data_IF_477465536419
#
_entry.id   IF_477465536419
#
_cell.length_a   1.000
_cell.length_b   1.000
_cell.length_c   1.000
_cell.angle_alpha   90.00
_cell.angle_beta   90.00
_cell.angle_gamma   90.00
#
_symmetry.space_group_name_H-M   'P 1'
#
loop_
_entity.id
_entity.type
_entity.pdbx_description
1 polymer ?
#
# COMPACT_ATOMS: atom_id res chain seq x y z
N UNK A 1 9.01 2.35 -20.64
CA UNK A 1 8.32 2.49 -19.31
C UNK A 1 9.23 1.94 -18.30
N UNK A 2 9.52 2.72 -17.46
CA UNK A 2 10.89 2.34 -16.75
C UNK A 2 10.32 1.33 -15.41
N UNK A 3 10.98 0.19 -15.19
CA UNK A 3 11.13 -0.82 -14.04
C UNK A 3 11.80 -0.70 -12.91
N UNK A 4 11.51 -1.17 -12.46
CA UNK A 4 12.90 -1.85 -11.38
C UNK A 4 12.58 -3.15 -11.31
N UNK A 5 14.72 -3.63 -11.98
CA UNK A 5 15.09 -4.63 -12.42
C UNK A 5 14.39 -5.71 -11.58
N UNK A 6 13.93 -7.07 -12.12
CA UNK A 6 13.99 -8.28 -11.60
C UNK A 6 12.82 -8.37 -10.56
N UNK A 7 11.78 -7.34 -10.09
CA UNK A 7 10.97 -7.16 -8.97
C UNK A 7 11.05 -8.28 -8.40
N UNK A 8 10.32 -8.99 -9.19
CA UNK A 8 9.22 -10.79 -9.09
C UNK A 8 10.75 -11.61 -8.82
N UNK A 9 11.86 -11.13 -8.72
CA UNK A 9 13.15 -12.36 -7.97
C UNK A 9 13.47 -12.10 -6.95
N UNK A 10 13.59 -10.45 -6.73
CA UNK A 10 14.23 -9.80 -5.35
C UNK A 10 13.30 -9.46 -4.44
N UNK A 11 12.47 -8.65 -4.75
CA UNK A 11 11.38 -8.64 -3.35
C UNK A 11 10.16 -9.03 -3.26
N UNK A 12 10.40 -10.25 -3.61
CA UNK A 12 8.88 -10.99 -3.92
C UNK A 12 8.78 -12.43 -4.02
N UNK A 13 7.85 -13.22 -3.19
CA UNK A 13 7.59 -14.40 -2.89
C UNK A 13 6.41 -15.30 -3.94
N UNK A 14 6.59 -16.52 -3.57
CA UNK A 14 5.53 -16.79 -4.36
C UNK A 14 3.99 -16.47 -3.50
N UNK A 15 4.32 -16.11 -2.47
CA UNK A 15 2.93 -15.56 -1.47
C UNK A 15 2.65 -14.42 -1.47
N UNK A 16 3.65 -13.56 -1.67
CA UNK A 16 3.39 -12.10 -1.83
C UNK A 16 2.84 -11.39 -2.58
N UNK A 17 3.31 -12.36 -4.07
CA UNK A 17 2.60 -12.39 -5.52
C UNK A 17 0.97 -12.58 -5.65
N UNK A 18 0.44 -13.19 -4.46
CA UNK A 18 -0.69 -13.24 -4.34
C UNK A 18 -1.37 -12.52 -3.90
N UNK A 19 -1.03 -11.37 -3.17
CA UNK A 19 -1.31 -10.57 -2.20
C UNK A 19 -1.90 -8.99 -3.39
N UNK A 20 -2.43 -8.35 -3.04
CA UNK A 20 -3.00 -7.52 -3.48
C UNK A 20 -2.30 -5.54 -3.52
N UNK A 21 -2.17 -5.57 -2.17
CA UNK A 21 -0.84 -4.71 -1.63
C UNK A 21 -0.01 -4.97 -0.51
N UNK A 22 0.77 -4.78 -0.20
CA UNK A 22 2.26 -5.64 0.54
C UNK A 22 2.26 -4.34 1.85
N UNK A 23 2.51 -5.34 3.04
CA UNK A 23 2.40 -3.94 3.80
C UNK A 23 3.84 -3.81 4.45
N UNK A 24 5.03 -4.52 4.02
CA UNK A 24 6.20 -4.72 4.03
C UNK A 24 6.29 -5.60 2.54
N UNK A 25 7.58 -5.27 2.16
CA UNK A 25 8.38 -5.96 1.20
C UNK A 25 9.58 -6.38 1.36
N UNK A 26 10.01 -7.29 0.72
CA UNK A 26 11.58 -8.14 1.30
C UNK A 26 12.49 -7.26 0.39
N UNK A 27 13.11 -6.19 1.35
CA UNK A 27 14.06 -5.42 0.70
C UNK A 27 15.81 -6.74 1.26
N UNK A 28 16.73 -6.89 0.02
CA UNK A 28 17.72 -7.43 0.05
C UNK A 28 18.95 -6.64 1.15
N UNK A 29 19.25 -7.58 1.85
CA UNK A 29 20.07 -6.85 3.00
C UNK A 29 21.88 -6.98 2.14
N UNK A 30 22.19 -7.66 1.17
CA UNK A 30 23.35 -7.64 0.59
C UNK A 30 23.80 -6.50 0.23
N UNK A 31 25.05 -6.08 0.12
CA UNK A 31 25.98 -4.59 0.06
C UNK A 31 27.64 -4.83 -0.72
N UNK A 32 27.34 -6.03 -1.36
CA UNK A 32 28.54 -6.63 -2.06
C UNK A 32 28.44 -7.00 -3.52
N UNK A 33 26.35 -6.71 -4.11
CA UNK A 33 26.47 -6.79 -5.53
C UNK A 33 27.42 -5.24 -6.51
N UNK A 34 27.86 -5.87 -7.42
CA UNK A 34 28.66 -4.75 -8.33
C UNK A 34 27.64 -3.68 -9.01
N UNK A 35 26.32 -3.62 -8.67
CA UNK A 35 25.80 -2.38 -8.83
C UNK A 35 25.46 -1.48 -7.44
N UNK A 36 25.55 -2.25 -6.56
CA UNK A 36 25.26 -1.38 -5.11
C UNK A 36 27.15 -0.65 -4.70
N UNK A 37 28.17 -1.35 -5.20
CA UNK A 37 29.22 -0.84 -4.67
C UNK A 37 29.49 0.13 -5.75
N UNK A 38 29.38 -0.17 -7.26
CA UNK A 38 28.92 1.38 -8.13
C UNK A 38 28.07 2.39 -8.00
N UNK A 39 27.02 1.94 -7.42
CA UNK A 39 26.29 2.88 -7.11
C UNK A 39 26.75 4.04 -5.51
N UNK A 40 27.50 3.03 -4.49
CA UNK A 40 28.03 3.96 -3.47
C UNK A 40 29.23 4.76 -3.98
N UNK A 41 30.14 4.26 -5.03
CA UNK A 41 31.25 4.98 -5.39
C UNK A 41 31.24 6.45 -6.20
N UNK A 42 29.11 6.48 -5.99
CA UNK A 42 29.27 8.16 -6.36
C UNK A 42 29.40 9.24 -4.78
N UNK A 43 29.58 8.56 -3.79
CA UNK A 43 29.39 9.23 -2.45
C UNK A 43 28.11 9.98 -2.03
N UNK A 44 27.83 11.20 -2.07
CA UNK A 44 26.28 11.56 -1.48
C UNK A 44 25.44 11.12 -2.37
N UNK A 45 25.44 11.48 -4.06
CA UNK A 45 24.85 11.44 -4.97
C UNK A 45 24.53 9.63 -5.23
N UNK A 46 25.54 8.72 -4.85
CA UNK A 46 24.90 7.31 -4.58
C UNK A 46 24.04 6.76 -3.28
N UNK A 47 24.14 7.83 -2.30
CA UNK A 47 23.54 7.36 -0.89
C UNK A 47 21.94 8.53 -1.38
N UNK A 48 21.69 9.42 -1.97
CA UNK A 48 20.81 10.31 -2.54
C UNK A 48 19.86 8.99 -3.29
N UNK A 49 20.65 8.80 -4.64
CA UNK A 49 19.90 7.53 -5.38
C UNK A 49 20.00 6.07 -4.49
N UNK A 50 20.42 5.83 -3.68
CA UNK A 50 19.55 4.39 -2.98
C UNK A 50 18.74 4.84 -2.11
N UNK A 51 18.84 6.38 -1.55
CA UNK A 51 17.23 6.69 -0.75
C UNK A 51 16.08 6.59 -1.83
N UNK A 52 16.37 7.56 -3.33
CA UNK A 52 15.38 7.32 -3.44
C UNK A 52 14.69 6.07 -4.52
N UNK A 53 15.63 5.26 -4.44
CA UNK A 53 15.71 3.54 -5.13
C UNK A 53 14.23 2.80 -4.27
N UNK A 54 15.31 3.31 -2.36
CA UNK A 54 14.33 2.32 -1.50
C UNK A 54 12.75 2.73 -1.69
N UNK A 55 12.40 4.59 -1.57
CA UNK A 55 11.06 5.03 -1.83
C UNK A 55 10.63 4.81 -2.82
N UNK A 56 11.06 4.58 -3.66
CA UNK A 56 10.42 3.78 -5.24
C UNK A 56 10.28 2.26 -4.87
N UNK A 57 10.63 1.83 -4.49
CA UNK A 57 10.54 0.09 -3.77
C UNK A 57 9.26 0.22 -2.68
N UNK A 58 9.16 0.94 -2.10
CA UNK A 58 8.01 1.27 -0.88
C UNK A 58 6.61 1.59 -1.54
N UNK A 59 7.15 2.73 -2.29
CA UNK A 59 6.10 2.97 -3.54
C UNK A 59 5.14 1.68 -4.43
N UNK A 60 5.85 0.68 -5.05
CA UNK A 60 5.98 -0.35 -5.49
C UNK A 60 4.87 -0.89 -4.56
N UNK A 61 5.85 -1.74 -3.48
CA UNK A 61 5.09 -2.57 -2.81
C UNK A 61 3.29 -2.27 -2.48
N UNK A 62 3.51 -0.98 -2.75
CA UNK A 62 1.55 -0.67 -2.39
C UNK A 62 0.60 -0.69 -3.61
N UNK A 63 1.42 -1.47 -4.99
CA UNK A 63 0.87 -1.24 -6.21
C UNK A 63 -0.39 -2.34 -6.31
N UNK A 64 -0.94 -2.72 -7.08
CA UNK A 64 -1.03 -3.97 -7.85
C UNK A 64 -0.57 -4.93 -7.94
N UNK A 65 -0.45 -6.40 -7.76
CA UNK A 65 0.30 -7.03 -8.72
C UNK A 65 0.57 -7.22 -10.49
N UNK A 66 0.11 -6.64 -11.11
CA UNK A 66 0.25 -6.34 -12.75
C UNK A 66 0.39 -5.00 -12.78
N UNK A 67 0.80 -4.43 -12.07
CA UNK A 67 1.71 -3.53 -12.27
C UNK A 67 3.10 -2.92 -11.29
N UNK A 68 3.23 -3.91 -10.23
CA UNK A 68 3.97 -4.14 -9.53
C UNK A 68 5.34 -3.75 -9.66
N UNK A 69 6.31 -3.13 -9.79
CA UNK A 69 7.56 -2.44 -9.86
C UNK A 69 7.62 -1.60 -11.39
N UNK A 70 6.44 -1.78 -11.84
CA UNK A 70 6.71 -0.76 -12.85
C UNK A 70 6.21 0.72 -12.58
N UNK A 71 6.35 1.71 -13.25
CA UNK A 71 6.48 3.37 -12.70
C UNK A 71 5.53 3.42 -13.89
N UNK A 72 4.03 3.31 -13.55
CA UNK A 72 3.55 3.03 -14.57
C UNK A 72 2.04 4.03 -13.55
N UNK A 73 1.27 4.61 -14.77
CA UNK A 73 0.04 5.38 -13.68
C UNK A 73 -1.29 3.97 -14.05
N UNK A 74 -2.13 4.91 -13.33
CA UNK A 74 -3.55 3.75 -13.73
C UNK A 74 -3.94 3.68 -14.94
N UNK A 75 -3.84 5.08 -15.82
CA UNK A 75 -4.43 4.83 -17.06
C UNK A 75 -3.36 4.48 -18.32
N UNK A 76 -2.74 3.31 -17.66
CA UNK A 76 -1.33 2.41 -18.89
C UNK A 76 -0.44 3.55 -19.02
N UNK A 77 -0.05 4.89 -18.77
CA UNK A 77 0.95 5.68 -19.35
C UNK A 77 2.13 5.52 -18.85
N UNK A 78 3.20 6.15 -18.51
CA UNK A 78 4.45 6.27 -18.05
C UNK A 78 3.88 7.17 -17.16
N UNK A 79 4.91 6.89 -15.92
CA UNK A 79 5.21 7.98 -14.71
C UNK A 79 6.14 8.96 -15.14
N UNK A 80 5.32 10.24 -15.31
CA UNK A 80 6.77 10.92 -15.29
C UNK A 80 7.33 11.60 -14.26
N UNK A 81 8.47 12.33 -14.30
CA UNK A 81 9.52 12.50 -12.62
C UNK A 81 8.87 13.57 -12.12
N UNK A 82 8.21 14.52 -12.64
CA UNK A 82 7.28 15.41 -11.63
C UNK A 82 6.27 14.52 -11.00
N UNK A 83 5.62 13.77 -11.43
CA UNK A 83 4.80 12.47 -10.69
C UNK A 83 5.23 11.97 -9.80
N UNK A 84 6.36 11.10 -10.21
CA UNK A 84 7.22 10.37 -9.20
C UNK A 84 7.84 11.04 -7.79
N UNK A 85 8.47 12.36 -8.43
CA UNK A 85 8.55 13.20 -7.25
C UNK A 85 7.64 13.29 -6.22
N UNK A 86 6.22 14.04 -7.08
CA UNK A 86 5.08 14.23 -6.50
C UNK A 86 4.40 12.87 -5.00
N UNK A 87 4.59 11.50 -5.63
CA UNK A 87 4.24 10.18 -5.37
C UNK A 87 5.31 10.62 -4.13
N UNK A 88 6.56 9.96 -4.44
CA UNK A 88 7.72 10.20 -3.17
C UNK A 88 7.97 10.90 -2.56
N UNK A 89 7.20 12.27 -2.64
CA UNK A 89 7.57 13.56 -1.79
C UNK A 89 8.56 13.41 -1.78
N UNK A 90 9.83 13.77 -3.26
CA UNK A 90 11.56 14.25 -3.21
C UNK A 90 11.10 15.24 -3.98
N UNK A 91 12.15 15.99 -3.93
CA UNK A 91 12.66 17.25 -4.94
C UNK A 91 12.46 16.88 -6.14
N UNK A 92 11.67 17.12 -7.38
CA UNK A 92 11.96 16.67 -8.89
C UNK A 92 13.54 16.88 -9.24
N UNK A 93 14.32 17.44 -9.22
CA UNK A 93 15.82 17.64 -9.26
C UNK A 93 16.56 16.29 -8.26
N UNK A 94 16.33 15.85 -7.58
CA UNK A 94 17.02 14.70 -6.74
C UNK A 94 16.50 13.25 -7.31
N UNK A 95 15.01 13.82 -7.71
CA UNK A 95 14.63 11.85 -8.52
C UNK A 95 15.09 12.24 -9.77
N UNK A 96 15.40 13.42 -10.53
CA UNK A 96 15.92 13.07 -12.13
C UNK A 96 17.17 12.60 -11.74
N UNK A 97 18.06 13.50 -10.68
CA UNK A 97 19.47 12.65 -10.80
C UNK A 97 19.70 11.22 -10.18
N UNK A 98 19.09 10.97 -9.33
CA UNK A 98 19.05 9.32 -8.71
C UNK A 98 18.43 8.41 -9.78
N UNK A 99 17.47 8.63 -10.48
CA UNK A 99 16.97 7.61 -11.57
C UNK A 99 18.10 7.71 -12.75
N UNK A 100 18.48 9.03 -13.27
CA UNK A 100 19.95 8.96 -14.51
C UNK A 100 20.76 7.92 -13.63
N UNK A 101 21.51 7.69 -12.50
CA UNK A 101 22.11 7.20 -12.13
C UNK A 101 21.85 5.65 -11.60
N UNK A 102 20.33 5.19 -11.32
CA UNK A 102 19.96 3.85 -11.18
C UNK A 102 19.75 3.22 -12.06
N UNK A 103 19.75 3.95 -13.57
CA UNK A 103 19.93 3.46 -14.77
C UNK A 103 21.24 3.62 -15.84
N UNK A 104 22.14 3.56 -15.31
CA UNK A 104 23.32 3.39 -15.52
C UNK A 104 23.73 2.07 -16.08
N UNK A 105 24.64 2.13 -16.98
CA UNK A 105 24.84 0.02 -17.21
C UNK A 105 25.57 -0.32 -16.24
N UNK A 106 25.90 -0.10 -15.35
CA UNK A 106 26.79 -0.15 -14.04
C UNK A 106 26.22 -0.63 -12.97
N UNK A 107 25.71 0.37 -12.39
CA UNK A 107 24.12 0.29 -11.73
C UNK A 107 23.20 -0.74 -12.13
N UNK A 108 22.57 -0.14 -13.26
CA UNK A 108 21.27 -0.77 -13.91
C UNK A 108 20.11 -1.44 -12.83
N UNK A 109 19.75 -0.49 -11.88
CA UNK A 109 18.96 -1.42 -11.18
C UNK A 109 17.17 -0.45 -11.82
N UNK A 110 17.53 0.16 -12.42
CA UNK A 110 16.01 0.60 -13.05
C UNK A 110 16.36 0.55 -14.10
N UNK A 111 15.41 -0.01 -15.52
CA UNK A 111 15.55 -0.02 -16.69
C UNK A 111 14.46 0.40 -17.43
N UNK A 112 14.54 0.73 -19.10
CA UNK A 112 13.34 1.12 -19.81
C UNK A 112 13.06 -0.07 -20.50
N UNK A 113 11.95 -0.83 -20.36
CA UNK A 113 11.43 -2.14 -20.89
C UNK A 113 10.43 -1.70 -22.00
N UNK A 114 10.13 -1.78 -22.97
CA UNK A 114 9.45 -1.60 -24.36
C UNK A 114 7.67 -2.17 -23.37
N UNK A 115 6.61 -1.78 -23.86
CA UNK A 115 5.67 -1.71 -23.56
C UNK A 115 5.37 -2.65 -24.85
N UNK A 116 4.98 -4.01 -24.18
CA UNK A 116 4.21 -5.02 -24.93
C UNK A 116 2.62 -4.20 -25.26
N UNK A 117 2.65 -4.21 -26.34
CA UNK A 117 0.88 -3.88 -27.08
C UNK A 117 0.06 -4.39 -26.57
N UNK A 118 -0.46 -4.05 -25.28
CA UNK A 118 -1.77 -4.83 -24.66
C UNK A 118 -2.91 -4.16 -25.38
N UNK A 119 -3.21 -3.54 -26.67
CA UNK A 119 -4.03 -3.83 -26.83
C UNK A 119 -4.62 -4.53 -27.80
N UNK A 120 -5.79 -5.53 -26.84
CA UNK A 120 -6.84 -6.08 -26.87
C UNK A 120 -7.48 -6.82 -25.82
N UNK A 121 -7.30 -6.28 -24.75
CA UNK A 121 -8.44 -6.70 -23.56
C UNK A 121 -10.16 -6.34 -24.43
N UNK A 122 -11.05 -6.83 -24.88
CA UNK A 122 -12.35 -6.66 -25.13
C UNK A 122 -13.01 -6.36 -23.73
N UNK A 123 -14.08 -5.33 -24.36
CA UNK A 123 -14.56 -4.78 -23.27
C UNK A 123 -15.89 -5.93 -23.16
N UNK A 124 -16.16 -6.11 -21.97
CA UNK A 124 -17.39 -7.29 -21.82
C UNK A 124 -18.71 -6.39 -21.68
N UNK A 125 -19.09 -6.32 -22.94
CA UNK A 125 -20.31 -5.49 -23.56
C UNK A 125 -21.51 -6.26 -22.81
N UNK A 126 -22.50 -5.65 -21.68
CA UNK A 126 -23.80 -6.34 -21.66
C UNK A 126 -24.60 -6.28 -22.53
N UNK A 127 -25.19 -7.85 -23.37
CA UNK A 127 -26.03 -7.63 -23.97
C UNK A 127 -26.58 -8.98 -23.94
N UNK A 128 -28.04 -9.08 -23.59
CA UNK A 128 -29.10 -10.19 -23.34
C UNK A 128 -29.72 -10.48 -24.16
N UNK A 129 -29.64 -11.59 -24.44
CA UNK A 129 -30.39 -12.34 -25.51
C UNK A 129 -30.33 -14.47 -25.42
N UNK A 130 -31.23 -14.80 -25.01
CA UNK A 130 -32.11 -15.34 -25.50
C UNK A 130 -32.42 -16.26 -26.57
N UNK A 131 -32.70 -17.49 -26.14
CA UNK A 131 -33.21 -19.03 -27.38
C UNK A 131 -32.39 -20.18 -26.25
N UNK A 132 -33.12 -20.89 -26.44
CA UNK A 132 -33.26 -22.15 -26.39
C UNK A 132 -33.35 -23.21 -27.82
N UNK A 133 -32.66 -24.27 -27.54
CA UNK A 133 -33.73 -25.19 -28.05
C UNK A 133 -32.53 -26.91 -27.50
N UNK A 134 -33.90 -27.07 -27.07
CA UNK A 134 -33.43 -29.27 -26.63
C UNK A 134 -33.42 -29.88 -27.79
N UNK A 135 -33.07 -30.54 -28.17
CA UNK A 135 -32.86 -32.31 -27.24
C UNK A 135 -31.73 -32.84 -28.11
N UNK A 136 -31.14 -34.40 -27.40
CA UNK A 136 -31.64 -35.23 -26.32
C UNK A 136 -30.25 -36.15 -26.42
N UNK A 137 -30.86 -37.35 -25.33
CA UNK A 137 -29.98 -38.38 -24.38
C UNK A 137 -30.69 -39.56 -25.17
N UNK A 138 -30.22 -41.14 -24.97
CA UNK A 138 -29.02 -41.61 -24.49
C UNK A 138 -29.08 -42.79 -25.25
N UNK A 139 -28.38 -44.06 -24.90
CA UNK A 139 -27.48 -44.44 -23.66
C UNK A 139 -26.33 -45.19 -23.59
N UNK A 140 -25.54 -45.28 -22.94
CA UNK A 140 -24.91 -46.13 -22.39
C UNK A 140 -23.76 -47.48 -22.65
N UNK A 141 -22.41 -47.70 -22.46
CA UNK A 141 -22.30 -49.17 -22.21
C UNK A 141 -20.50 -48.66 -21.88
N UNK A 142 -20.53 -49.30 -20.36
CA UNK A 142 -19.36 -49.88 -19.92
C UNK A 142 -18.98 -51.13 -20.48
N UNK A 143 -17.71 -51.66 -19.95
CA UNK A 143 -16.30 -51.84 -19.01
C UNK A 143 -15.06 -51.07 -19.30
N UNK A 144 -13.71 -51.36 -19.14
CA UNK A 144 -13.15 -52.42 -18.16
C UNK A 144 -12.04 -51.84 -17.27
N UNK A 145 -11.47 -52.06 -16.29
CA UNK A 145 -10.45 -52.55 -15.41
C UNK A 145 -8.75 -52.17 -16.11
N UNK A 146 -7.82 -51.24 -15.41
CA UNK A 146 -7.30 -52.00 -14.57
C UNK A 146 -5.52 -51.31 -13.59
N UNK A 147 -4.85 -51.59 -12.69
CA UNK A 147 -4.09 -50.96 -11.73
C UNK A 147 -4.85 -50.17 -10.69
N UNK A 148 -4.53 -50.34 -9.43
CA UNK A 148 -3.16 -50.81 -9.02
C UNK A 148 -3.17 -50.68 -7.77
N UNK A 149 -2.60 -51.53 -6.81
CA UNK A 149 -2.71 -51.93 -4.94
C UNK A 149 -1.68 -51.22 -4.58
N UNK A 150 -2.21 -49.87 -3.50
CA UNK A 150 -2.40 -50.77 -1.94
C UNK A 150 -0.93 -50.38 -1.11
N UNK A 151 -0.37 -49.79 0.33
CA UNK A 151 -1.41 -49.81 1.84
C UNK A 151 -1.49 -48.27 2.22
N UNK A 152 -2.76 -48.16 2.82
CA UNK A 152 -3.00 -48.62 4.02
C UNK A 152 -2.14 -48.56 5.36
N UNK A 153 -2.93 -47.22 5.77
CA UNK A 153 -2.42 -47.17 7.36
C UNK A 153 -3.78 -46.90 7.98
N UNK A 154 -4.03 -47.61 8.87
CA UNK A 154 -5.27 -47.56 9.62
C UNK A 154 -5.15 -46.60 11.68
N UNK A 155 -6.06 -45.57 11.38
CA UNK A 155 -5.98 -45.01 13.03
C UNK A 155 -7.58 -45.08 13.04
N UNK A 156 -8.79 -45.86 13.80
CA UNK A 156 -9.50 -45.75 13.90
C UNK A 156 -9.68 -45.88 15.86
N UNK A 157 -10.54 -44.83 16.36
CA UNK A 157 -10.86 -43.84 17.70
C UNK A 157 -11.88 -43.62 17.30
N UNK A 158 -12.57 -44.79 18.17
CA UNK A 158 -14.39 -44.37 18.62
C UNK A 158 -14.31 -43.93 19.90
N UNK A 159 -14.68 -42.77 20.21
CA UNK A 159 -14.61 -42.01 21.36
C UNK A 159 -16.77 -41.85 21.75
N UNK A 160 -16.99 -42.84 22.53
CA UNK A 160 -18.51 -43.00 23.45
C UNK A 160 -18.34 -42.24 24.55
N UNK A 161 -18.95 -41.30 24.89
CA UNK A 161 -19.28 -40.60 26.48
C UNK A 161 -20.13 -40.93 26.43
N UNK A 162 -21.21 -41.39 27.42
CA UNK A 162 -22.85 -41.35 28.20
C UNK A 162 -22.12 -40.29 28.94
N UNK A 163 -22.99 -39.91 29.62
CA UNK A 163 -23.16 -39.40 30.71
C UNK A 163 -25.07 -39.46 31.26
N UNK A 164 -25.34 -40.49 31.90
CA UNK A 164 -26.21 -40.20 32.58
C UNK A 164 -26.57 -39.05 33.47
N UNK A 165 -28.11 -38.82 33.72
CA UNK A 165 -28.65 -37.77 34.80
C UNK A 165 -29.93 -38.28 34.76
N UNK A 166 -30.64 -38.79 36.12
CA UNK A 166 -31.39 -39.11 36.83
C UNK A 166 -32.48 -38.61 36.73
N UNK A 167 -33.92 -39.83 36.11
CA UNK A 167 -34.95 -39.54 36.45
C UNK A 167 -36.08 -38.82 37.33
N UNK A 168 -37.28 -38.01 36.72
CA UNK A 168 -38.62 -38.19 37.10
C UNK A 168 -40.00 -38.67 36.41
N UNK A 169 -40.82 -39.51 36.92
CA UNK A 169 -41.58 -40.14 36.23
C UNK A 169 -42.57 -39.33 36.10
N UNK A 170 -43.63 -39.21 34.72
CA UNK A 170 -45.04 -38.50 35.30
C UNK A 170 -45.86 -38.71 33.82
N UNK A 171 -46.96 -39.09 34.17
CA UNK A 171 -48.14 -39.49 32.96
C UNK A 171 -48.12 -38.79 31.61
N UNK A 172 -48.74 -39.45 30.76
CA UNK A 172 -49.78 -39.16 30.32
C UNK A 172 -49.81 -38.04 28.99
N UNK A 173 -49.63 -38.19 28.17
CA UNK A 173 -50.16 -38.13 26.72
C UNK A 173 -50.90 -36.77 25.93
N UNK A 174 -50.52 -36.13 25.25
CA UNK A 174 -50.43 -35.06 24.41
C UNK A 174 -49.69 -35.46 22.97
N UNK A 175 -49.82 -34.70 21.79
CA UNK A 175 -49.09 -35.22 20.36
C UNK A 175 -47.85 -34.93 20.35
N UNK A 176 -46.54 -35.31 19.62
CA UNK A 176 -45.35 -34.72 19.71
C UNK A 176 -45.00 -33.44 19.34
N UNK A 177 -44.45 -32.27 20.48
CA UNK A 177 -44.12 -30.78 20.29
C UNK A 177 -43.81 -30.53 18.63
N UNK A 178 -44.81 -30.04 18.22
CA UNK A 178 -44.72 -28.90 17.07
C UNK A 178 -42.82 -28.42 17.03
N UNK A 179 -42.40 -28.74 15.76
CA UNK A 179 -40.83 -28.41 15.95
C UNK A 179 -40.93 -26.77 15.49
N UNK A 180 -40.62 -25.82 17.03
CA UNK A 180 -40.31 -24.60 16.69
C UNK A 180 -39.62 -23.88 15.70
N UNK A 181 -40.60 -23.78 14.17
CA UNK A 181 -38.97 -23.32 13.51
C UNK A 181 -38.76 -21.81 13.53
N UNK A 182 -37.33 -21.65 13.17
CA UNK A 182 -36.84 -20.69 13.16
C UNK A 182 -37.65 -19.32 12.99
N UNK A 183 -38.45 -18.11 13.38
CA UNK A 183 -38.77 -17.06 12.84
C UNK A 183 -37.73 -15.92 12.88
N UNK A 184 -37.62 -15.57 11.63
CA UNK A 184 -36.88 -14.41 11.30
C UNK A 184 -37.05 -13.19 11.55
N UNK A 185 -36.32 -12.55 12.82
CA UNK A 185 -37.05 -11.24 13.10
C UNK A 185 -37.17 -9.86 12.70
N UNK A 186 -38.22 -9.05 12.52
CA UNK A 186 -38.00 -7.46 11.45
C UNK A 186 -36.68 -6.87 12.62
N UNK A 187 -36.28 -5.93 11.83
CA UNK A 187 -35.40 -4.81 12.32
C UNK A 187 -36.52 -4.00 13.72
N UNK A 188 -37.75 -4.07 13.63
CA UNK A 188 -38.34 -3.83 15.04
C UNK A 188 -38.19 -4.33 16.09
N UNK A 189 -38.38 -5.87 15.44
CA UNK A 189 -38.28 -6.80 16.63
C UNK A 189 -36.89 -6.72 17.50
N UNK A 190 -36.10 -6.45 16.53
CA UNK A 190 -34.42 -6.55 17.04
C UNK A 190 -34.47 -5.15 17.76
N UNK A 191 -35.17 -3.82 17.40
CA UNK A 191 -34.97 -2.91 17.89
C UNK A 191 -35.42 -2.86 19.29
N UNK A 192 -36.82 -3.17 19.35
CA UNK A 192 -37.64 -3.10 21.01
C UNK A 192 -36.84 -4.20 21.50
N UNK A 193 -36.05 -5.08 21.43
CA UNK A 193 -35.45 -6.12 22.43
C UNK A 193 -34.09 -5.29 22.58
N UNK A 194 -33.38 -4.65 21.83
CA UNK A 194 -32.12 -4.43 21.69
C UNK A 194 -32.26 -3.10 22.83
N UNK A 195 -33.32 -2.18 22.84
CA UNK A 195 -33.99 -1.19 24.11
C UNK A 195 -33.81 -1.89 25.14
N UNK A 196 -34.69 -2.78 25.12
CA UNK A 196 -35.06 -4.11 26.53
C UNK A 196 -33.86 -4.23 27.31
N UNK A 197 -32.90 -4.17 27.29
CA UNK A 197 -31.81 -4.75 27.19
C UNK A 197 -30.24 -3.55 27.70
N UNK A 198 -31.13 -2.51 27.36
CA UNK A 198 -30.57 -0.92 26.82
C UNK A 198 -28.41 -1.09 26.36
N UNK A 199 -28.86 -2.40 25.17
CA UNK A 199 -27.59 -2.39 24.25
C UNK A 199 -27.44 -1.20 22.94
N UNK A 200 -26.16 -0.46 23.19
CA UNK A 200 -26.00 0.40 22.55
C UNK A 200 -25.26 -0.27 20.91
N UNK A 201 -26.11 -0.85 19.86
CA UNK A 201 -25.85 -1.75 18.62
C UNK A 201 -27.06 -0.78 17.91
N UNK A 202 -26.90 -0.68 16.39
CA UNK A 202 -27.72 -0.56 15.27
C UNK A 202 -28.39 -2.03 14.80
N UNK A 203 -29.55 -2.08 14.85
CA UNK A 203 -30.68 -3.10 14.90
C UNK A 203 -30.92 -3.17 13.32
N UNK A 204 -30.06 -2.19 12.64
CA UNK A 204 -30.28 -2.65 10.71
C UNK A 204 -28.97 -3.62 10.56
N UNK A 205 -27.76 -2.81 10.95
CA UNK A 205 -26.72 -4.04 10.49
C UNK A 205 -26.81 -5.35 11.20
N UNK A 206 -27.40 -5.43 12.09
CA UNK A 206 -27.98 -6.87 12.65
C UNK A 206 -28.61 -7.31 12.10
N UNK A 207 -29.56 -6.89 11.58
CA UNK A 207 -30.79 -8.06 10.71
C UNK A 207 -29.66 -8.01 9.42
N UNK A 208 -28.86 -7.15 8.51
CA UNK A 208 -28.29 -6.93 7.08
C UNK A 208 -27.34 -8.26 7.38
N UNK A 209 -26.40 -8.05 8.16
CA UNK A 209 -25.48 -9.15 8.65
C UNK A 209 -25.95 -10.40 8.83
N UNK A 210 -27.25 -10.74 9.70
CA UNK A 210 -28.05 -12.50 9.58
C UNK A 210 -28.99 -12.55 8.68
N UNK A 211 -29.34 -11.53 7.34
CA UNK A 211 -29.39 -12.06 6.67
C UNK A 211 -29.00 -12.52 5.19
N UNK A 212 -27.63 -11.50 5.03
CA UNK A 212 -26.39 -11.72 3.96
C UNK A 212 -26.04 -13.02 4.21
N UNK A 213 -26.07 -13.70 5.56
CA UNK A 213 -25.22 -14.75 5.85
C UNK A 213 -25.98 -16.31 5.91
N UNK A 214 -27.24 -16.07 5.61
CA UNK A 214 -28.29 -16.93 5.87
C UNK A 214 -28.94 -17.45 7.71
N UNK A 215 -28.90 -16.63 8.28
CA UNK A 215 -29.56 -16.49 9.45
C UNK A 215 -28.42 -17.78 10.11
N UNK A 216 -26.84 -17.95 10.58
CA UNK A 216 -26.28 -18.68 10.54
C UNK A 216 -25.26 -18.40 11.86
N UNK A 217 -24.94 -19.24 12.48
CA UNK A 217 -23.82 -18.44 13.28
C UNK A 217 -22.76 -19.39 13.68
N UNK A 218 -21.11 -19.00 12.69
CA UNK A 218 -20.49 -19.91 12.94
C UNK A 218 -20.63 -21.18 11.46
N UNK A 219 -20.63 -22.62 12.00
CA UNK A 219 -20.94 -23.52 10.98
C UNK A 219 -22.37 -23.73 11.26
N UNK A 220 -23.22 -23.51 11.93
CA UNK A 220 -24.68 -23.53 12.34
C UNK A 220 -25.44 -22.79 11.96
N UNK A 221 -26.97 -23.23 12.04
CA UNK A 221 -27.97 -22.26 11.84
C UNK A 221 -28.34 -21.66 12.95
N UNK A 222 -28.87 -19.97 13.25
CA UNK A 222 -29.50 -19.88 14.00
C UNK A 222 -30.93 -20.80 15.04
N UNK A 223 -30.53 -20.48 16.40
CA UNK A 223 -31.93 -20.94 17.30
C UNK A 223 -32.32 -19.78 17.79
N UNK A 224 -31.56 -19.18 18.33
CA UNK A 224 -32.25 -17.89 19.01
C UNK A 224 -31.56 -16.57 18.80
N UNK A 225 -32.37 -15.47 17.90
CA UNK A 225 -31.56 -14.26 17.62
C UNK A 225 -31.81 -13.07 19.08
N UNK A 226 -32.08 -13.70 20.26
CA UNK A 226 -32.21 -12.87 20.94
C UNK A 226 -31.02 -13.23 21.47
N UNK A 227 -30.34 -14.40 22.13
CA UNK A 227 -29.23 -14.95 22.17
C UNK A 227 -28.11 -14.47 21.34
N UNK A 228 -28.22 -14.15 19.68
CA UNK A 228 -26.97 -13.12 19.44
C UNK A 228 -27.48 -11.72 19.30
N UNK A 229 -28.24 -11.26 19.57
CA UNK A 229 -27.89 -9.67 20.22
C UNK A 229 -27.33 -9.64 21.42
N UNK A 230 -27.72 -10.02 22.13
CA UNK A 230 -26.95 -10.11 23.70
C UNK A 230 -25.51 -10.39 22.95
N UNK A 231 -24.58 -11.31 22.41
CA UNK A 231 -23.29 -11.58 22.17
C UNK A 231 -23.09 -10.60 21.40
N UNK A 232 -23.96 -9.79 20.46
CA UNK A 232 -23.37 -8.99 19.35
C UNK A 232 -23.43 -7.25 20.15
N UNK A 233 -23.95 -7.40 21.21
CA UNK A 233 -23.92 -5.60 21.73
C UNK A 233 -22.49 -5.88 22.40
N UNK A 234 -22.01 -7.03 23.15
CA UNK A 234 -20.89 -7.26 24.14
C UNK A 234 -19.92 -6.91 23.01
N UNK A 235 -19.59 -7.96 21.66
CA UNK A 235 -19.02 -8.02 20.92
C UNK A 235 -18.35 -6.07 20.09
N UNK A 236 -19.57 -5.65 19.63
CA UNK A 236 -19.49 -4.33 19.84
C UNK A 236 -18.92 -3.19 20.33
N UNK A 237 -19.37 -2.90 21.92
CA UNK A 237 -18.52 -2.13 23.06
C UNK A 237 -17.40 -2.95 22.91
N UNK A 238 -16.79 -3.97 22.81
CA UNK A 238 -15.45 -4.73 22.64
C UNK A 238 -14.73 -4.07 21.58
N UNK A 239 -15.26 -4.39 20.26
CA UNK A 239 -14.83 -3.82 19.14
C UNK A 239 -14.68 -1.91 19.40
N UNK A 240 -15.42 -0.97 19.73
CA UNK A 240 -15.24 0.07 20.37
C UNK A 240 -14.24 0.22 20.80
N UNK A 241 -14.58 -0.03 21.93
CA UNK A 241 -13.23 -0.09 22.76
C UNK A 241 -11.61 -0.15 22.84
N UNK A 242 -11.51 -1.61 21.66
CA UNK A 242 -10.06 -1.59 21.00
C UNK A 242 -10.11 -0.28 19.87
N UNK A 243 -11.04 0.02 18.98
CA UNK A 243 -10.57 1.10 18.72
C UNK A 243 -10.16 2.28 19.37
N UNK A 244 -10.62 2.40 20.29
CA UNK A 244 -10.47 3.52 20.97
C UNK A 244 -9.16 3.43 21.92
N UNK A 245 -8.89 2.66 22.34
CA UNK A 245 -7.65 2.15 22.91
C UNK A 245 -6.21 2.55 21.83
N UNK A 246 -6.34 1.57 20.63
CA UNK A 246 -5.80 1.66 19.46
C UNK A 246 -5.51 3.30 18.78
N UNK A 247 -6.43 4.47 18.69
CA UNK A 247 -6.29 5.71 18.27
C UNK A 247 -5.64 6.38 19.71
N UNK A 248 -6.08 6.14 20.96
CA UNK A 248 -5.08 6.69 22.04
C UNK A 248 -3.53 6.21 21.84
N UNK A 249 -3.26 4.79 21.55
CA UNK A 249 -2.00 4.64 21.73
C UNK A 249 -1.32 4.83 20.49
N UNK A 250 -1.67 5.25 19.35
CA UNK A 250 -0.82 5.88 18.73
C UNK A 250 -1.32 4.77 17.02
N UNK A 251 -1.62 3.15 17.59
CA UNK A 251 -1.24 2.59 16.80
C UNK A 251 -2.43 2.61 14.97
N UNK A 252 -3.04 3.67 15.12
CA UNK A 252 -3.98 3.94 14.01
C UNK A 252 -2.86 4.63 13.33
N UNK A 253 -2.75 3.49 11.69
CA UNK A 253 -2.70 4.39 9.86
C UNK A 253 -2.97 5.44 10.07
N UNK A 254 -3.01 6.73 10.42
CA UNK A 254 -3.60 8.10 10.46
C UNK A 254 -2.77 8.82 11.35
N UNK A 255 -2.64 8.20 12.49
CA UNK A 255 -1.70 8.14 13.66
C UNK A 255 -0.39 8.20 13.23
N UNK A 256 -0.08 6.95 12.42
CA UNK A 256 1.31 6.42 12.20
C UNK A 256 1.92 7.23 10.68
N UNK A 257 1.21 7.82 9.87
CA UNK A 257 1.23 8.58 8.91
C UNK A 257 1.53 10.00 9.24
N UNK A 258 0.56 10.48 10.35
CA UNK A 258 1.04 11.78 11.07
C UNK A 258 2.51 12.03 11.91
N UNK A 259 2.27 11.12 12.43
CA UNK A 259 4.03 10.76 13.20
C UNK A 259 5.03 10.93 12.65
N UNK A 260 4.47 9.94 11.10
CA UNK A 260 5.97 10.09 9.91
C UNK A 260 6.72 11.08 9.80
N UNK A 261 5.20 12.14 9.32
CA UNK A 261 5.19 13.34 8.48
C UNK A 261 5.76 14.55 9.56
N UNK A 262 5.70 14.16 10.93
CA UNK A 262 6.35 15.13 11.94
C UNK A 262 7.72 15.27 11.90
N UNK A 263 8.60 13.80 11.00
CA UNK A 263 10.13 13.57 11.15
C UNK A 263 10.52 14.28 9.71
N UNK A 264 9.30 14.37 8.41
CA UNK A 264 9.90 14.98 7.37
C UNK A 264 10.16 16.31 7.63
N UNK A 265 8.95 16.90 8.46
CA UNK A 265 8.90 18.34 8.43
C UNK A 265 10.15 19.14 8.69
N UNK A 266 10.78 18.78 9.83
CA UNK A 266 12.30 19.24 9.92
C UNK A 266 13.37 18.98 8.54
N UNK A 267 13.04 17.95 8.05
CA UNK A 267 14.00 18.08 7.09
C UNK A 267 13.59 19.29 5.54
N UNK A 268 12.17 19.49 5.66
CA UNK A 268 11.59 20.40 5.02
C UNK A 268 12.10 21.64 4.93
N UNK A 269 12.48 21.98 6.66
CA UNK A 269 12.62 23.34 7.14
C UNK A 269 14.02 23.46 6.83
N UNK A 270 15.19 22.23 6.76
CA UNK A 270 16.55 22.30 6.64
C UNK A 270 16.91 22.88 5.40
N UNK A 271 15.69 21.64 4.08
CA UNK A 271 16.09 22.16 2.31
C UNK A 271 15.83 23.78 2.42
N UNK A 272 14.16 24.34 2.73
CA UNK A 272 14.21 25.70 2.46
C UNK A 272 14.96 26.83 3.32
N UNK A 273 15.76 26.38 4.26
CA UNK A 273 17.23 27.44 5.02
C UNK A 273 18.22 26.84 4.31
N UNK A 274 18.37 26.13 3.17
CA UNK A 274 19.67 26.13 2.00
C UNK A 274 19.34 26.29 0.63
N UNK A 275 17.53 26.58 0.75
CA UNK A 275 17.68 27.08 -0.90
C UNK A 275 17.50 28.67 -0.89
N UNK A 276 17.63 29.66 0.85
CA UNK A 276 17.05 30.62 0.91
C UNK A 276 18.84 30.60 0.62
N UNK A 277 19.39 30.32 1.45
CA UNK A 277 21.33 30.61 1.82
C UNK A 277 21.91 30.87 0.11
N UNK A 278 21.22 29.90 -0.79
CA UNK A 278 21.99 29.93 -2.57
C UNK A 278 20.94 31.42 -3.24
N UNK A 279 19.96 31.46 -2.79
CA UNK A 279 19.41 32.78 -3.03
C UNK A 279 19.87 33.53 -2.58
N UNK A 280 20.76 33.83 -1.44
CA UNK A 280 21.34 34.79 -0.75
C UNK A 280 22.52 35.10 -1.72
N UNK A 281 23.45 34.31 -1.84
CA UNK A 281 24.77 33.84 -2.53
C UNK A 281 24.66 34.58 -4.15
N UNK A 282 23.26 33.90 -4.36
CA UNK A 282 23.22 34.18 -6.01
C UNK A 282 22.97 35.65 -6.23
N UNK A 283 22.33 36.63 -5.38
CA UNK A 283 21.77 37.84 -5.10
C UNK A 283 23.05 38.91 -5.09
N UNK A 284 24.23 38.40 -4.06
CA UNK A 284 25.06 38.79 -3.81
C UNK A 284 26.40 38.89 -4.30
N UNK A 285 26.32 37.80 -6.17
CA UNK A 285 27.08 37.58 -7.06
C UNK A 285 26.78 38.79 -8.41
N UNK A 286 25.32 38.97 -8.23
CA UNK A 286 24.49 39.60 -8.92
C UNK A 286 25.07 41.21 -8.63
N UNK A 287 24.65 41.82 -7.53
CA UNK A 287 25.32 42.97 -6.76
C UNK A 287 26.46 43.37 -6.81
N UNK A 288 27.71 42.57 -6.50
CA UNK A 288 29.09 42.77 -7.25
C UNK A 288 29.50 42.78 -8.35
N UNK A 289 28.25 42.73 -9.18
CA UNK A 289 28.77 43.06 -10.46
C UNK A 289 28.50 44.74 -11.09
N UNK A 290 27.53 45.12 -10.07
CA UNK A 290 27.21 46.30 -11.00
C UNK A 290 27.99 47.85 -10.35
N UNK A 291 28.87 47.49 -9.01
CA UNK A 291 29.98 48.51 -8.80
C UNK A 291 31.14 49.29 -9.32
N UNK A 292 31.29 49.05 -10.73
CA UNK A 292 32.44 48.73 -11.31
C UNK A 292 32.64 49.51 -12.71
N UNK A 293 31.66 50.68 -12.96
CA UNK A 293 32.20 51.56 -14.28
C UNK A 293 31.65 52.89 -13.62
N UNK A 294 32.62 53.58 -13.13
CA UNK A 294 31.88 55.16 -13.63
C UNK A 294 32.92 55.50 -14.22
N UNK A 295 32.60 56.37 -15.09
CA UNK A 295 33.60 56.45 -16.62
C UNK A 295 34.43 58.13 -16.44
N UNK A 296 35.44 57.97 -16.66
CA UNK A 296 36.57 58.83 -17.17
C UNK A 296 36.25 60.20 -18.15
N UNK A 297 36.00 61.08 -18.07
CA UNK A 297 36.21 61.83 -18.76
C UNK A 297 35.51 63.49 -18.49
N UNK A 298 36.64 64.55 -18.60
CA UNK A 298 36.56 66.13 -19.01
C UNK A 298 37.23 66.40 -17.78
N UNK A 299 38.84 67.19 -18.17
CA UNK A 299 39.16 68.06 -18.71
C UNK A 299 39.78 69.00 -17.73
N UNK A 300 41.33 68.84 -17.97
CA UNK A 300 42.04 70.67 -17.67
C UNK A 300 43.11 70.67 -18.58
N UNK A 301 43.82 71.53 -19.35
CA UNK A 301 44.59 71.81 -20.06
C UNK A 301 44.96 72.93 -19.70
N UNK A 302 46.95 72.75 -19.29
CA UNK A 302 47.43 74.17 -19.32
C UNK A 302 48.41 74.51 -17.68
N UNK A 303 49.10 73.57 -17.40
CA UNK A 303 50.24 73.98 -16.84
C UNK A 303 51.22 72.99 -16.59
N UNK A 304 52.61 73.11 -16.50
CA UNK A 304 53.50 73.66 -16.73
C UNK A 304 55.23 72.98 -16.77
N UNK A 305 55.78 73.46 -18.50
CA UNK A 305 56.72 73.40 -18.56
C UNK A 305 58.00 73.80 -17.33
N UNK A 306 58.54 73.03 -16.34
CA UNK A 306 59.92 73.66 -16.42
C UNK A 306 60.84 72.32 -16.05
N UNK A 307 61.93 72.79 -17.30
CA UNK A 307 63.20 71.63 -16.87
C UNK A 307 64.25 71.89 -15.70
N UNK A 308 64.42 70.66 -15.34
CA UNK A 308 65.38 70.89 -14.36
C UNK A 308 66.02 69.59 -14.37
N UNK A 309 67.64 69.47 -14.52
CA UNK A 309 68.40 68.38 -15.07
C UNK A 309 69.28 67.91 -13.85
N UNK A 310 68.47 66.80 -13.22
CA UNK A 310 69.81 65.53 -12.31
C UNK A 310 70.29 65.94 -11.23
N UNK A 311 71.83 65.39 -10.48
CA UNK A 311 71.35 64.06 -10.41
C UNK A 311 71.68 63.45 -9.53
N UNK A 312 71.78 62.55 -8.77
CA UNK A 312 72.65 61.72 -7.43
C UNK A 312 72.10 60.94 -6.33
N UNK A 313 72.12 59.99 -6.05
CA UNK A 313 72.08 59.01 -5.31
C UNK A 313 71.85 59.59 -3.90
N UNK A 314 72.57 58.25 -2.83
CA UNK A 314 71.39 57.87 -2.38
C UNK A 314 71.58 57.98 -0.66
N UNK A 315 69.90 56.86 -0.09
CA UNK A 315 69.99 56.25 0.83
C UNK A 315 68.45 55.79 1.72
#
# INVERSE_FOLDING_TARGET
MLVIKKWNEVFETADTRKRVRLGWYQCPTGVDSAGYIELMSHGEKGLQALGVFSAICQWSATCPPAVRGKLIRSDGRELSMRQLSSILRIPEALVNESVRLLMTEDVRWLVVEKQANTQHLPVVCHESAGGVPVVCHPPAATPDQSAGDVPQGKGKGEGKGQGEGTETQGLQGTAPPARVSFRKPSVADVAEYATSICADMDPQAFVDHYTSNGWRVGKAAMKDWKAAVRNWAKRDLDGKARTDAAVRAGFTRQAQQDAQWDVFREVDEICAREDERERQRQLRLLAGSEGGREVAGTDDHAALFSQGPGPDDPF
#
